data_IF_944224342094
#
_entry.id   IF_944224342094
#
_cell.length_a   1.000
_cell.length_b   1.000
_cell.length_c   1.000
_cell.angle_alpha   90.00
_cell.angle_beta   90.00
_cell.angle_gamma   90.00
#
_symmetry.space_group_name_H-M   'P 1'
#
loop_
_entity.id
_entity.type
_entity.pdbx_description
1 polymer ?
#
# COMPACT_ATOMS: atom_id res chain seq x y z
N UNK A 1 24.68 -39.15 7.21
CA UNK A 1 24.30 -38.66 8.21
C UNK A 1 22.91 -37.54 7.69
N UNK A 2 21.32 -38.12 7.54
CA UNK A 2 20.28 -37.89 8.22
C UNK A 2 20.42 -36.17 8.80
N UNK A 3 19.71 -35.46 8.62
CA UNK A 3 17.83 -35.03 8.31
C UNK A 3 17.50 -35.10 7.20
N UNK A 4 16.46 -35.52 6.45
CA UNK A 4 15.29 -35.10 5.55
C UNK A 4 14.94 -33.39 6.28
N UNK A 5 14.37 -32.78 5.45
CA UNK A 5 13.32 -31.74 5.90
C UNK A 5 12.18 -32.44 5.77
N UNK A 6 11.26 -32.64 6.23
CA UNK A 6 9.85 -32.54 6.24
C UNK A 6 8.86 -31.40 4.92
N UNK A 7 8.73 -32.05 4.30
CA UNK A 7 7.55 -31.29 3.46
C UNK A 7 6.10 -31.93 4.11
N UNK A 8 5.95 -30.83 5.22
CA UNK A 8 4.33 -31.40 6.10
C UNK A 8 3.14 -30.77 4.41
N UNK A 9 2.73 -31.79 3.55
CA UNK A 9 1.34 -31.45 2.99
C UNK A 9 0.68 -31.60 4.46
N UNK A 10 0.21 -30.11 4.68
CA UNK A 10 -1.26 -29.74 5.27
C UNK A 10 -2.43 -30.42 4.40
N UNK A 11 -2.73 -31.34 3.99
CA UNK A 11 -3.88 -32.12 3.90
C UNK A 11 -5.11 -31.02 4.88
N UNK A 12 -6.01 -30.40 4.58
CA UNK A 12 -6.74 -30.53 4.60
C UNK A 12 -7.95 -31.56 5.36
N UNK A 13 -8.27 -31.56 6.67
CA UNK A 13 -9.42 -32.86 7.16
C UNK A 13 -10.32 -32.82 5.76
N UNK A 14 -10.41 -33.78 4.86
CA UNK A 14 -11.72 -34.57 4.69
C UNK A 14 -11.94 -35.06 5.50
N UNK A 15 -13.41 -34.17 5.52
CA UNK A 15 -14.47 -34.66 5.93
C UNK A 15 -15.32 -35.87 5.40
N UNK A 16 -14.83 -37.16 5.53
CA UNK A 16 -15.43 -38.01 5.25
C UNK A 16 -16.66 -38.53 6.20
N UNK A 17 -17.80 -37.92 5.35
CA UNK A 17 -19.06 -38.74 6.00
C UNK A 17 -19.24 -40.15 5.48
N UNK A 18 -18.57 -40.79 6.32
CA UNK A 18 -18.86 -42.40 6.47
C UNK A 18 -20.19 -42.63 7.08
N UNK A 19 -21.21 -43.01 6.13
CA UNK A 19 -22.15 -43.54 6.58
C UNK A 19 -21.96 -44.13 7.61
N UNK A 20 -22.78 -44.36 9.08
CA UNK A 20 -23.52 -45.17 9.77
C UNK A 20 -24.82 -44.79 9.96
N UNK A 21 -25.68 -45.67 9.67
CA UNK A 21 -27.19 -45.84 10.13
C UNK A 21 -28.40 -44.65 9.36
N UNK A 22 -28.97 -44.85 8.08
CA UNK A 22 -29.97 -44.79 7.35
C UNK A 22 -30.90 -45.30 8.12
N UNK A 23 -31.19 -44.26 9.52
CA UNK A 23 -32.77 -43.50 9.30
C UNK A 23 -33.55 -42.66 8.52
N UNK A 24 -33.50 -43.80 7.54
CA UNK A 24 -34.62 -43.02 6.28
C UNK A 24 -35.56 -41.97 7.27
N UNK A 25 -34.93 -40.97 7.71
CA UNK A 25 -36.22 -40.02 7.58
C UNK A 25 -36.81 -39.77 6.28
N UNK A 26 -37.79 -40.29 5.50
CA UNK A 26 -38.28 -39.58 4.42
C UNK A 26 -39.10 -38.22 4.96
N UNK A 27 -38.34 -37.29 4.60
CA UNK A 27 -38.91 -35.93 4.38
C UNK A 27 -40.28 -35.81 4.20
N UNK A 28 -41.08 -35.61 5.19
CA UNK A 28 -42.64 -35.22 4.84
C UNK A 28 -43.13 -34.42 3.24
N UNK A 29 -43.21 -35.28 2.06
CA UNK A 29 -43.64 -34.39 0.66
C UNK A 29 -44.52 -33.95 1.01
N UNK A 30 -44.81 -32.56 0.36
CA UNK A 30 -46.12 -31.33 0.36
C UNK A 30 -47.12 -32.36 0.19
N UNK A 31 -46.94 -33.38 -0.69
CA UNK A 31 -47.81 -34.50 -0.85
C UNK A 31 -48.31 -35.31 0.21
N UNK A 32 -47.60 -35.43 0.95
CA UNK A 32 -48.05 -36.06 2.06
C UNK A 32 -48.71 -35.57 3.39
N UNK A 33 -48.24 -34.02 3.40
CA UNK A 33 -48.66 -33.06 4.31
C UNK A 33 -50.26 -32.99 3.92
N UNK A 34 -50.78 -32.58 2.78
CA UNK A 34 -51.81 -32.39 2.09
C UNK A 34 -52.74 -34.12 2.12
N UNK A 35 -51.88 -35.11 2.16
CA UNK A 35 -52.83 -36.13 2.45
C UNK A 35 -53.40 -36.52 3.63
N UNK A 36 -52.26 -35.75 4.52
CA UNK A 36 -53.06 -35.71 6.25
C UNK A 36 -53.99 -34.73 6.51
N UNK A 37 -53.66 -33.59 5.81
CA UNK A 37 -54.66 -32.39 5.80
C UNK A 37 -55.72 -33.01 5.50
N UNK A 38 -55.98 -33.39 4.36
CA UNK A 38 -57.49 -34.09 3.70
C UNK A 38 -58.29 -35.16 4.57
N UNK A 39 -57.76 -36.23 5.27
CA UNK A 39 -58.12 -36.80 5.96
C UNK A 39 -58.57 -36.14 7.52
N UNK A 40 -58.15 -35.09 7.76
CA UNK A 40 -58.45 -34.66 8.95
C UNK A 40 -59.57 -33.25 9.01
N UNK A 41 -59.30 -33.26 7.69
CA UNK A 41 -60.73 -31.81 7.45
C UNK A 41 -62.14 -33.02 7.17
N UNK A 42 -61.97 -34.08 6.86
CA UNK A 42 -62.58 -34.95 6.97
C UNK A 42 -63.45 -35.63 8.54
N UNK A 43 -62.24 -35.32 9.82
CA UNK A 43 -62.80 -36.13 10.81
C UNK A 43 -63.39 -34.64 11.53
N UNK A 44 -62.98 -33.44 11.20
CA UNK A 44 -63.36 -31.76 11.38
C UNK A 44 -64.93 -31.82 11.07
N UNK A 45 -65.24 -32.21 10.12
CA UNK A 45 -66.81 -33.00 9.55
C UNK A 45 -67.45 -33.50 10.66
N UNK A 46 -67.04 -34.50 11.06
CA UNK A 46 -67.65 -35.37 12.27
C UNK A 46 -67.75 -35.12 13.16
N UNK A 47 -66.22 -33.99 14.00
CA UNK A 47 -66.76 -33.64 15.23
C UNK A 47 -66.22 -32.48 15.36
N UNK A 48 -66.69 -31.61 15.60
CA UNK A 48 -66.31 -30.15 15.47
C UNK A 48 -65.51 -29.55 16.79
N UNK A 49 -65.94 -30.19 18.06
CA UNK A 49 -65.41 -29.64 19.25
C UNK A 49 -64.88 -30.88 19.79
N UNK A 50 -64.02 -31.38 18.78
CA UNK A 50 -63.02 -32.89 19.68
C UNK A 50 -61.84 -32.25 20.01
N UNK A 51 -61.06 -32.84 21.19
CA UNK A 51 -59.45 -32.33 21.59
C UNK A 51 -59.01 -32.14 20.53
N UNK A 52 -58.40 -33.07 19.45
CA UNK A 52 -57.97 -33.04 18.13
C UNK A 52 -58.22 -31.96 17.23
N UNK A 53 -58.88 -31.15 17.65
CA UNK A 53 -58.80 -30.15 16.39
C UNK A 53 -58.14 -28.70 17.52
N UNK A 54 -57.86 -28.71 18.76
CA UNK A 54 -56.67 -27.95 19.59
C UNK A 54 -55.77 -28.24 19.74
N UNK A 55 -55.55 -29.77 19.16
CA UNK A 55 -53.96 -29.85 19.39
C UNK A 55 -53.69 -29.93 17.60
N UNK A 56 -54.55 -29.95 16.70
CA UNK A 56 -54.20 -29.64 15.45
C UNK A 56 -53.71 -28.26 15.31
N UNK A 57 -54.22 -27.08 15.46
CA UNK A 57 -54.59 -25.86 15.79
C UNK A 57 -52.90 -25.63 16.50
N UNK A 58 -52.63 -25.79 17.39
CA UNK A 58 -51.14 -26.04 18.35
C UNK A 58 -50.12 -26.78 17.18
N UNK A 59 -50.07 -27.58 16.50
CA UNK A 59 -49.37 -28.16 15.19
C UNK A 59 -49.36 -27.29 14.25
N UNK A 60 -49.84 -26.64 13.81
CA UNK A 60 -50.09 -25.79 12.54
C UNK A 60 -49.46 -24.35 13.12
N UNK A 61 -49.56 -23.70 14.39
CA UNK A 61 -49.49 -22.76 14.73
C UNK A 61 -47.74 -23.00 15.29
N UNK A 62 -47.04 -24.21 15.59
CA UNK A 62 -46.00 -24.66 15.78
C UNK A 62 -45.02 -24.93 14.54
N UNK A 63 -46.04 -25.67 13.53
CA UNK A 63 -45.46 -25.50 12.53
C UNK A 63 -45.00 -24.25 11.42
N UNK A 64 -45.67 -23.67 11.43
CA UNK A 64 -46.04 -22.13 11.22
C UNK A 64 -44.63 -21.21 11.94
N UNK A 65 -44.45 -21.50 13.08
CA UNK A 65 -43.31 -20.75 13.99
C UNK A 65 -41.95 -21.85 13.77
N UNK A 66 -41.82 -22.83 13.65
CA UNK A 66 -40.53 -23.94 13.02
C UNK A 66 -40.28 -22.97 11.73
N UNK A 67 -41.01 -23.00 10.79
CA UNK A 67 -40.88 -22.40 9.24
C UNK A 67 -40.28 -21.03 9.05
N UNK A 68 -40.68 -19.93 10.04
CA UNK A 68 -40.35 -18.78 10.37
C UNK A 68 -38.84 -18.80 10.99
N UNK A 69 -38.98 -19.51 11.82
CA UNK A 69 -37.64 -20.03 12.57
C UNK A 69 -36.23 -20.35 11.44
N UNK A 70 -36.75 -21.07 10.65
CA UNK A 70 -36.07 -21.75 9.16
C UNK A 70 -35.65 -21.11 8.47
N UNK A 71 -36.72 -20.26 8.07
CA UNK A 71 -36.45 -18.68 6.89
C UNK A 71 -35.44 -18.01 7.41
N UNK A 72 -35.64 -17.34 8.65
CA UNK A 72 -34.68 -16.76 9.11
C UNK A 72 -33.43 -16.77 9.57
N UNK A 73 -33.37 -18.11 9.95
CA UNK A 73 -31.88 -18.80 9.74
C UNK A 73 -31.05 -18.91 8.56
N UNK A 74 -31.90 -19.12 7.41
CA UNK A 74 -31.35 -19.79 6.01
C UNK A 74 -30.98 -18.28 5.49
N UNK A 75 -31.62 -16.79 5.62
CA UNK A 75 -31.33 -16.07 5.37
C UNK A 75 -30.36 -15.59 6.23
N UNK A 76 -29.73 -15.47 7.58
CA UNK A 76 -28.61 -15.12 8.17
C UNK A 76 -27.43 -16.29 7.83
N UNK A 77 -27.74 -17.30 7.66
CA UNK A 77 -26.74 -18.14 7.15
C UNK A 77 -26.33 -17.71 5.54
N UNK A 78 -26.90 -17.06 4.40
CA UNK A 78 -26.94 -16.85 3.54
C UNK A 78 -26.09 -15.48 3.39
N UNK A 79 -26.45 -14.60 4.64
CA UNK A 79 -25.53 -13.49 4.46
C UNK A 79 -24.52 -13.81 5.22
N UNK A 80 -24.22 -14.26 6.11
CA UNK A 80 -23.19 -15.09 6.44
C UNK A 80 -22.16 -15.67 5.28
N UNK A 81 -22.68 -16.52 5.01
CA UNK A 81 -21.66 -17.14 3.41
C UNK A 81 -21.29 -15.77 2.43
N UNK A 82 -21.70 -14.60 2.28
CA UNK A 82 -21.90 -13.67 1.67
C UNK A 82 -21.00 -12.77 2.04
N UNK A 83 -21.04 -12.27 3.22
CA UNK A 83 -20.00 -11.58 4.12
C UNK A 83 -18.61 -12.48 3.77
N UNK A 84 -18.28 -13.80 4.16
CA UNK A 84 -17.16 -14.91 4.08
C UNK A 84 -17.07 -15.10 2.57
N UNK A 85 -17.74 -14.82 1.93
CA UNK A 85 -17.21 -14.90 0.29
C UNK A 85 -16.37 -13.33 -0.18
N UNK A 86 -16.76 -12.43 0.58
CA UNK A 86 -16.15 -11.02 0.05
C UNK A 86 -15.60 -10.77 0.79
N UNK A 87 -15.00 -11.14 2.68
CA UNK A 87 -13.66 -11.40 3.01
C UNK A 87 -12.76 -12.22 1.92
N UNK A 88 -13.11 -13.24 1.45
CA UNK A 88 -11.97 -13.98 0.44
C UNK A 88 -11.85 -13.38 -0.45
N UNK A 89 -12.58 -12.86 -1.20
CA UNK A 89 -11.77 -11.93 -1.51
C UNK A 89 -10.91 -10.35 -1.55
N UNK A 90 -11.26 -10.23 -0.85
CA UNK A 90 -10.72 -8.69 -0.27
C UNK A 90 -9.05 -9.39 0.51
N UNK A 91 -9.15 -11.03 0.68
CA UNK A 91 -7.66 -11.59 1.37
C UNK A 91 -7.05 -11.93 -0.10
N UNK A 92 -7.59 -12.07 -1.27
CA UNK A 92 -6.88 -12.22 -1.98
C UNK A 92 -6.23 -11.22 -2.51
N UNK A 93 -7.34 -10.11 -2.71
CA UNK A 93 -6.67 -8.97 -3.65
C UNK A 93 -5.13 -8.66 -2.51
N UNK A 94 -5.57 -8.51 -1.39
CA UNK A 94 -4.58 -8.36 -0.42
C UNK A 94 -3.23 -9.17 -0.53
N UNK A 95 -3.42 -10.58 -1.25
CA UNK A 95 -2.26 -11.55 -1.90
C UNK A 95 -1.78 -10.99 -2.63
N UNK A 96 -2.39 -10.27 -3.66
CA UNK A 96 -1.69 -10.26 -4.85
C UNK A 96 -0.91 -8.89 -4.65
N UNK A 97 -1.17 -7.72 -3.91
CA UNK A 97 -0.77 -6.71 -3.54
C UNK A 97 0.75 -7.26 -2.85
N UNK A 98 0.43 -8.10 -1.80
CA UNK A 98 1.97 -8.23 -0.77
C UNK A 98 2.97 -9.24 -1.60
N UNK A 99 2.23 -9.80 -2.91
CA UNK A 99 3.17 -10.53 -3.88
C UNK A 99 4.27 -9.27 -4.79
N UNK A 100 3.13 -8.31 -4.98
CA UNK A 100 3.47 -7.54 -5.74
C UNK A 100 4.37 -6.69 -5.44
N UNK A 101 4.52 -6.29 -4.03
CA UNK A 101 5.74 -5.50 -3.49
C UNK A 101 6.48 -6.44 -2.67
N UNK A 102 6.22 -7.61 -2.68
CA UNK A 102 7.35 -8.10 -2.78
C UNK A 102 8.37 -8.29 -3.70
N UNK A 103 7.88 -8.88 -4.87
CA UNK A 103 8.66 -8.75 -5.86
C UNK A 103 9.40 -6.96 -6.43
N UNK A 104 8.71 -6.31 -6.03
CA UNK A 104 9.65 -4.79 -5.77
C UNK A 104 10.72 -4.81 -5.33
N UNK A 105 10.29 -5.26 -3.62
CA UNK A 105 11.52 -5.31 -2.94
C UNK A 105 12.83 -6.14 -3.24
N UNK A 106 12.34 -7.19 -3.57
CA UNK A 106 13.18 -8.86 -3.90
C UNK A 106 13.96 -7.90 -5.72
N UNK A 107 13.48 -6.88 -6.23
CA UNK A 107 14.07 -6.52 -7.63
C UNK A 107 15.28 -5.27 -7.00
N UNK A 108 14.61 -4.68 -5.79
CA UNK A 108 15.99 -3.49 -4.75
C UNK A 108 16.74 -4.05 -4.70
N UNK A 109 16.67 -5.26 -3.88
CA UNK A 109 18.10 -6.03 -3.13
C UNK A 109 18.91 -6.63 -4.32
N UNK A 110 18.28 -6.67 -4.95
CA UNK A 110 19.20 -7.10 -6.40
C UNK A 110 19.89 -6.34 -6.94
N UNK A 111 19.38 -4.60 -7.00
CA UNK A 111 20.16 -3.64 -7.62
C UNK A 111 21.56 -3.20 -6.82
N UNK A 112 20.98 -3.40 -5.15
CA UNK A 112 21.95 -2.95 -4.26
C UNK A 112 22.84 -3.56 -4.43
N UNK A 113 22.65 -4.99 -4.15
CA UNK A 113 23.86 -6.26 -3.93
C UNK A 113 24.94 -6.11 -5.61
N UNK A 114 23.77 -5.12 -6.30
CA UNK A 114 24.62 -5.20 -8.02
C UNK A 114 25.67 -4.28 -7.76
N UNK A 115 25.07 -2.49 -7.74
CA UNK A 115 25.88 -1.77 -7.15
C UNK A 115 26.87 -2.12 -6.30
N UNK A 116 26.52 -2.74 -5.04
CA UNK A 116 27.44 -2.96 -4.27
C UNK A 116 28.88 -3.68 -4.46
N UNK A 117 28.48 -4.45 -5.58
CA UNK A 117 29.00 -5.62 -6.17
C UNK A 117 30.25 -4.83 -7.24
N UNK A 118 29.45 -4.03 -7.95
CA UNK A 118 30.26 -2.58 -8.90
C UNK A 118 31.54 -1.73 -8.31
N UNK A 119 30.53 -1.58 -7.07
CA UNK A 119 31.47 -0.42 -6.67
C UNK A 119 33.13 -1.42 -5.68
N UNK A 120 32.80 -2.88 -5.21
CA UNK A 120 33.97 -3.72 -4.89
C UNK A 120 34.94 -3.91 -5.96
N UNK A 121 34.33 -4.07 -7.20
CA UNK A 121 35.45 -4.43 -8.19
C UNK A 121 36.14 -3.25 -8.58
N UNK A 122 35.54 -1.89 -8.51
CA UNK A 122 35.88 -0.93 -8.56
C UNK A 122 37.37 -0.08 -7.76
N UNK A 123 36.64 -0.59 -6.25
CA UNK A 123 38.05 -0.14 -5.59
C UNK A 123 38.93 -1.47 -5.98
N UNK A 124 38.77 -2.70 -5.68
CA UNK A 124 39.70 -3.67 -5.98
C UNK A 124 40.44 -3.35 -7.29
N UNK A 125 40.06 -2.72 -8.11
CA UNK A 125 40.77 -2.63 -9.53
C UNK A 125 41.85 -1.04 -9.45
N UNK A 126 41.40 -0.21 -8.36
CA UNK A 126 41.85 0.87 -7.63
C UNK A 126 43.14 0.66 -6.82
N UNK A 127 43.39 -0.31 -6.08
CA UNK A 127 43.98 -0.63 -5.05
C UNK A 127 44.95 -1.78 -5.95
N UNK A 128 44.88 -2.07 -6.84
CA UNK A 128 45.51 -2.92 -7.68
C UNK A 128 46.43 -1.82 -8.81
N UNK A 129 46.09 -0.73 -9.42
CA UNK A 129 46.43 0.25 -9.48
C UNK A 129 47.05 0.73 -8.98
N UNK A 130 47.45 0.90 -7.99
CA UNK A 130 47.52 1.93 -6.86
C UNK A 130 49.34 1.16 -6.64
N UNK A 131 48.62 -0.44 -6.06
CA UNK A 131 49.65 -0.93 -5.97
C UNK A 131 50.78 -1.25 -7.24
N UNK A 132 50.54 -1.59 -8.47
CA UNK A 132 51.55 -1.59 -9.71
C UNK A 132 52.31 -0.28 -9.35
N UNK A 133 51.98 1.08 -8.96
CA UNK A 133 52.54 2.44 -8.99
C UNK A 133 53.42 2.42 -8.23
N UNK A 134 52.84 2.14 -7.35
CA UNK A 134 53.78 1.60 -5.97
C UNK A 134 55.05 1.12 -6.26
N UNK A 135 54.82 0.06 -6.72
CA UNK A 135 56.04 -0.66 -7.19
C UNK A 135 56.90 -0.72 -8.28
N UNK A 136 56.31 0.50 -9.28
CA UNK A 136 57.16 1.28 -10.42
C UNK A 136 57.68 2.57 -9.64
N UNK A 137 57.43 3.24 -8.31
CA UNK A 137 58.04 3.93 -7.96
C UNK A 137 59.16 3.55 -6.88
N UNK A 138 59.39 2.01 -6.40
CA UNK A 138 59.65 1.72 -5.53
C UNK A 138 61.30 1.71 -6.48
N UNK A 139 61.03 0.82 -7.96
CA UNK A 139 61.98 0.55 -8.75
C UNK A 139 62.92 1.63 -9.10
N UNK A 140 61.79 2.70 -9.25
CA UNK A 140 62.69 4.07 -9.58
C UNK A 140 63.45 4.97 -8.41
N UNK A 141 63.01 4.50 -7.08
CA UNK A 141 63.77 4.71 -5.68
C UNK A 141 64.80 3.98 -5.81
N UNK A 142 65.31 2.60 -6.19
CA UNK A 142 66.34 2.00 -6.25
C UNK A 142 67.47 2.07 -6.98
N UNK A 143 66.69 3.00 -8.33
CA UNK A 143 67.81 3.24 -9.58
C UNK A 143 68.52 4.69 -9.45
N UNK A 144 67.76 5.30 -8.76
CA UNK A 144 68.00 6.32 -8.03
C UNK A 144 69.63 6.41 -6.56
N UNK A 145 69.11 5.78 -5.80
CA UNK A 145 70.03 4.96 -5.43
C UNK A 145 71.02 4.47 -5.51
N UNK A 146 71.27 3.71 -6.98
CA UNK A 146 72.03 3.49 -7.67
C UNK A 146 73.17 4.85 -8.00
N UNK A 147 72.25 5.31 -8.60
CA UNK A 147 73.28 6.23 -9.46
C UNK A 147 73.79 6.63 -8.70
N UNK A 148 72.70 7.95 -7.29
CA UNK A 148 73.62 8.67 -6.58
C UNK A 148 74.61 7.46 -5.54
N UNK A 149 74.42 6.32 -5.42
CA UNK A 149 76.20 6.02 -4.80
C UNK A 149 77.05 5.73 -5.78
N UNK A 150 76.72 5.88 -7.23
CA UNK A 150 77.71 5.70 -8.35
C UNK A 150 78.40 7.40 -8.25
N UNK A 151 77.51 8.19 -8.59
CA UNK A 151 77.88 9.62 -8.24
C UNK A 151 78.84 9.96 -7.05
N UNK A 152 78.89 9.26 -5.73
CA UNK A 152 79.56 9.29 -4.65
C UNK A 152 80.91 9.31 -4.82
N UNK A 153 81.34 7.71 -5.59
CA UNK A 153 82.52 6.72 -5.72
C UNK A 153 82.87 7.99 -6.54
N UNK A 154 82.66 8.41 -7.81
CA UNK A 154 83.22 9.32 -8.91
C UNK A 154 83.22 10.39 -8.05
N UNK A 155 82.65 11.10 -7.79
CA UNK A 155 83.28 12.59 -6.98
C UNK A 155 84.61 11.97 -6.19
N UNK A 156 84.61 10.80 -5.13
CA UNK A 156 85.76 10.57 -4.34
C UNK A 156 86.97 10.42 -5.33
N UNK A 157 86.77 9.64 -6.46
CA UNK A 157 87.50 9.65 -7.74
C UNK A 157 88.22 10.45 -8.45
N UNK A 158 87.73 11.90 -8.52
CA UNK A 158 87.70 13.03 -8.90
C UNK A 158 88.47 14.08 -8.24
N UNK A 159 88.49 13.74 -6.95
CA UNK A 159 88.89 14.12 -5.66
C UNK A 159 90.79 13.53 -5.79
N UNK A 160 91.23 11.99 -5.65
CA UNK A 160 92.08 11.55 -5.66
C UNK A 160 92.25 12.41 -7.47
N UNK A 161 91.97 12.64 -8.54
CA UNK A 161 92.81 12.93 -9.27
C UNK A 161 93.07 14.66 -9.81
N UNK A 162 92.24 15.22 -8.68
CA UNK A 162 92.64 16.32 -8.32
C UNK A 162 94.53 16.22 -7.68
N UNK A 163 94.42 15.05 -6.85
CA UNK A 163 95.85 15.56 -6.11
C UNK A 163 96.71 14.90 -7.23
N UNK A 164 96.64 14.07 -8.01
CA UNK A 164 97.84 13.46 -8.99
C UNK A 164 97.78 14.58 -9.78
N UNK A 165 96.68 15.37 -10.41
CA UNK A 165 96.83 16.64 -11.23
C UNK A 165 97.40 17.21 -10.36
N UNK A 166 97.72 18.23 -9.52
CA UNK A 166 97.92 18.71 -8.45
C UNK A 166 99.87 18.47 -8.02
N UNK A 167 100.05 16.75 -8.27
CA UNK A 167 101.11 16.22 -8.34
C UNK A 167 102.46 16.67 -9.43
N UNK A 168 101.50 16.29 -10.59
CA UNK A 168 101.93 16.42 -11.52
C UNK A 168 102.16 17.78 -12.02
N UNK A 169 101.57 18.88 -12.02
CA UNK A 169 102.19 20.28 -12.03
C UNK A 169 103.08 20.54 -11.30
N UNK A 170 102.90 20.29 -9.98
CA UNK A 170 104.15 20.39 -8.87
C UNK A 170 105.63 19.75 -9.50
N UNK A 171 105.16 18.47 -10.30
CA UNK A 171 106.64 17.80 -11.02
C UNK A 171 106.94 18.66 -12.24
N UNK A 172 106.02 18.71 -13.00
CA UNK A 172 105.81 19.80 -14.26
C UNK A 172 107.29 21.22 -13.91
N UNK A 173 106.64 22.01 -12.89
CA UNK A 173 107.02 23.24 -12.01
C UNK A 173 108.57 22.71 -11.99
N UNK A 174 108.69 21.50 -11.16
CA UNK A 174 109.70 21.53 -11.02
C UNK A 174 110.90 20.98 -12.00
N UNK A 175 110.50 20.51 -13.11
CA UNK A 175 111.37 19.78 -14.41
C UNK A 175 111.88 21.16 -15.17
N UNK A 176 110.82 22.31 -15.09
CA UNK A 176 110.92 23.64 -15.50
C UNK A 176 112.03 24.17 -14.53
N UNK A 177 111.86 24.34 -13.56
CA UNK A 177 113.38 24.85 -12.45
C UNK A 177 114.53 24.22 -12.81
N UNK A 178 114.26 22.78 -12.88
CA UNK A 178 115.54 21.51 -12.97
C UNK A 178 115.95 21.77 -14.59
N UNK A 179 115.55 22.43 -15.21
CA UNK A 179 115.90 22.60 -16.75
C UNK A 179 116.55 23.84 -17.02
N UNK A 180 116.99 24.76 -16.00
CA UNK A 180 118.03 25.75 -15.57
C UNK A 180 119.72 25.06 -15.43
N UNK A 181 119.67 23.86 -15.79
CA UNK A 181 120.80 22.59 -15.71
C UNK A 181 121.49 22.50 -16.84
N UNK A 182 122.33 23.26 -17.51
CA UNK A 182 123.44 23.50 -18.51
C UNK A 182 123.23 22.30 -19.57
N UNK A 183 122.97 22.76 -20.61
CA UNK A 183 122.75 22.48 -22.04
C UNK A 183 124.25 21.55 -23.00
N UNK A 184 124.53 20.43 -23.22
CA UNK A 184 124.94 20.20 -24.22
C UNK A 184 124.48 18.79 -24.48
N UNK A 185 124.44 18.56 -26.37
CA UNK A 185 123.76 17.98 -27.10
C UNK A 185 124.44 16.61 -27.74
N UNK A 186 123.43 15.62 -28.39
CA UNK A 186 123.71 14.79 -29.22
C UNK A 186 122.37 13.62 -29.08
N UNK A 187 121.67 13.18 -29.93
CA UNK A 187 121.67 13.28 -31.53
C UNK A 187 120.83 12.05 -31.85
N UNK A 188 120.41 12.26 -33.02
CA UNK A 188 119.62 10.92 -34.13
C UNK A 188 119.03 9.94 -33.59
N UNK A 189 117.53 9.33 -33.93
CA UNK A 189 117.30 8.53 -34.79
C UNK A 189 115.55 8.66 -35.10
N UNK A 190 115.75 9.06 -36.48
CA UNK A 190 114.44 8.99 -37.66
C UNK A 190 114.61 7.69 -38.16
N UNK A 191 113.14 7.25 -38.21
CA UNK A 191 113.36 5.96 -38.35
C UNK A 191 112.17 5.43 -37.69
N UNK A 192 111.84 5.29 -37.16
CA UNK A 192 110.37 5.20 -35.87
C UNK A 192 109.21 5.66 -36.19
N UNK A 193 109.04 6.75 -36.90
CA UNK A 193 107.70 8.08 -36.99
C UNK A 193 107.29 7.37 -38.02
N UNK A 194 107.38 7.05 -39.02
CA UNK A 194 106.41 6.50 -39.84
C UNK A 194 105.76 5.49 -40.10
N UNK A 195 106.08 4.73 -39.48
CA UNK A 195 104.73 3.28 -39.31
C UNK A 195 104.06 3.92 -38.14
N UNK A 196 104.80 4.12 -36.82
CA UNK A 196 103.39 4.67 -36.19
C UNK A 196 102.50 5.65 -36.68
N UNK A 197 102.80 6.66 -37.65
CA UNK A 197 102.14 7.95 -38.41
C UNK A 197 100.84 6.89 -38.51
N UNK A 198 101.32 5.70 -39.34
CA UNK A 198 100.08 4.74 -40.47
C UNK A 198 99.15 4.15 -39.47
N UNK A 199 99.84 4.00 -38.47
CA UNK A 199 98.73 2.93 -37.11
C UNK A 199 97.71 4.11 -36.32
N UNK A 200 98.38 5.39 -36.10
CA UNK A 200 97.97 6.22 -35.81
C UNK A 200 96.83 7.22 -36.58
N UNK A 201 97.03 7.70 -37.87
CA UNK A 201 96.11 7.58 -38.52
C UNK A 201 94.19 6.11 -38.91
N UNK A 202 94.88 5.36 -38.90
CA UNK A 202 93.79 4.00 -38.62
C UNK A 202 93.54 4.01 -37.77
N UNK A 203 93.36 4.12 -36.61
CA UNK A 203 93.18 3.95 -35.07
C UNK A 203 91.90 6.22 -35.11
N UNK A 204 92.72 7.05 -35.73
CA UNK A 204 91.87 7.80 -36.12
C UNK A 204 90.73 7.84 -36.93
N UNK A 205 90.94 7.08 -37.92
CA UNK A 205 89.60 6.96 -39.00
C UNK A 205 88.68 6.00 -38.23
N UNK A 206 89.23 4.90 -37.47
CA UNK A 206 88.08 3.74 -36.82
C UNK A 206 87.27 4.65 -35.39
N UNK A 207 88.22 5.17 -34.99
CA UNK A 207 87.66 6.29 -34.00
C UNK A 207 86.23 7.41 -34.71
N UNK A 208 86.65 7.93 -35.68
CA UNK A 208 85.18 8.92 -36.83
C UNK A 208 84.27 8.30 -36.66
N UNK A 209 84.77 7.21 -37.36
CA UNK A 209 83.46 6.07 -37.84
C UNK A 209 82.83 5.68 -36.86
N UNK A 210 83.29 5.68 -35.62
CA UNK A 210 82.43 5.26 -35.03
C UNK A 210 81.96 6.54 -33.82
N UNK A 211 82.39 7.39 -34.14
CA UNK A 211 81.69 9.11 -33.58
C UNK A 211 80.82 9.18 -34.72
N UNK A 212 80.79 9.28 -36.21
CA UNK A 212 79.84 9.41 -37.01
C UNK A 212 78.48 8.21 -36.92
N UNK A 213 79.12 6.94 -36.67
CA UNK A 213 77.64 5.59 -35.88
C UNK A 213 76.74 6.34 -35.04
N UNK A 214 77.35 6.81 -34.19
CA UNK A 214 76.82 7.26 -32.38
C UNK A 214 76.31 8.81 -33.00
N UNK A 215 76.78 9.90 -33.73
CA UNK A 215 76.13 10.70 -34.39
C UNK A 215 74.39 10.31 -34.95
N UNK A 216 74.63 9.61 -36.11
CA UNK A 216 73.52 9.35 -36.53
C UNK A 216 72.40 8.45 -35.86
N UNK A 217 72.86 7.56 -34.69
CA UNK A 217 72.12 7.01 -33.67
C UNK A 217 70.71 8.44 -33.02
N UNK A 218 72.01 9.36 -33.00
CA UNK A 218 71.43 10.17 -31.78
C UNK A 218 70.51 11.27 -32.58
N UNK A 219 70.92 11.36 -33.76
CA UNK A 219 69.51 12.09 -34.80
C UNK A 219 68.51 11.66 -34.84
N UNK A 220 68.43 10.13 -35.20
CA UNK A 220 67.64 9.54 -35.28
C UNK A 220 66.20 9.13 -33.93
N UNK A 221 67.32 9.38 -33.02
CA UNK A 221 66.87 8.66 -31.58
C UNK A 221 65.60 10.57 -31.68
N UNK A 222 66.24 11.16 -31.64
CA UNK A 222 65.99 12.77 -31.52
C UNK A 222 64.84 13.14 -32.16
N UNK A 223 64.62 12.60 -33.63
CA UNK A 223 63.69 12.84 -34.51
C UNK A 223 62.26 11.77 -33.82
N UNK A 224 62.83 10.75 -33.30
CA UNK A 224 61.59 9.73 -33.07
C UNK A 224 61.20 10.33 -31.31
N UNK A 225 62.20 11.04 -31.17
CA UNK A 225 61.07 11.24 -29.57
C UNK A 225 60.47 12.25 -30.27
N UNK A 226 60.91 13.54 -30.90
CA UNK A 226 59.93 14.51 -31.15
C UNK A 226 58.52 14.20 -31.52
N UNK A 227 58.53 12.80 -32.81
CA UNK A 227 57.14 12.72 -33.30
C UNK A 227 56.56 11.95 -32.36
N UNK A 228 57.60 11.22 -30.76
CA UNK A 228 56.81 10.54 -30.08
C UNK A 228 56.15 11.95 -29.16
N UNK A 229 56.85 13.05 -28.78
CA UNK A 229 56.08 13.95 -28.14
C UNK A 229 55.07 14.86 -28.96
N UNK A 230 54.53 14.68 -30.33
CA UNK A 230 53.66 15.33 -30.90
C UNK A 230 52.42 14.53 -31.30
N UNK A 231 52.77 13.13 -31.13
CA UNK A 231 51.91 12.29 -30.84
C UNK A 231 51.20 11.80 -29.60
N UNK A 232 51.44 12.10 -28.44
CA UNK A 232 51.39 12.29 -26.91
C UNK A 232 50.54 13.45 -27.08
N UNK A 233 51.21 14.50 -27.55
CA UNK A 233 50.73 15.94 -27.32
C UNK A 233 49.22 16.11 -28.00
N UNK A 234 48.90 15.44 -29.25
CA UNK A 234 47.49 15.16 -30.12
C UNK A 234 46.81 14.44 -29.33
N UNK A 235 47.35 13.49 -28.79
CA UNK A 235 45.97 12.07 -27.98
C UNK A 235 45.72 13.23 -26.73
N UNK A 236 46.69 13.74 -26.11
CA UNK A 236 46.13 14.50 -25.16
C UNK A 236 45.25 15.98 -25.22
N UNK A 237 45.40 16.61 -26.10
CA UNK A 237 44.64 17.42 -26.89
C UNK A 237 42.92 16.65 -27.41
N UNK A 238 42.88 15.45 -27.99
CA UNK A 238 42.27 14.86 -28.14
C UNK A 238 41.01 14.54 -26.95
N UNK A 239 42.04 13.90 -25.76
CA UNK A 239 41.46 13.53 -24.45
C UNK A 239 40.36 14.52 -23.90
N UNK A 240 41.16 15.71 -24.01
CA UNK A 240 40.91 17.28 -23.14
C UNK A 240 40.15 17.46 -23.82
N UNK A 241 39.75 17.36 -25.14
CA UNK A 241 38.31 18.13 -26.14
C UNK A 241 37.27 17.33 -25.41
N UNK A 242 37.79 15.70 -25.37
CA UNK A 242 36.19 14.82 -25.42
C UNK A 242 35.45 15.16 -23.83
N UNK A 243 36.99 15.10 -22.27
CA UNK A 243 36.47 15.38 -21.29
C UNK A 243 35.48 16.73 -21.15
N UNK A 244 36.00 17.71 -21.92
CA UNK A 244 34.68 19.17 -22.09
C UNK A 244 33.82 18.97 -22.51
N UNK A 245 33.78 18.16 -24.04
CA UNK A 245 32.46 17.96 -24.41
C UNK A 245 31.42 17.39 -23.64
N UNK A 246 31.97 16.16 -22.72
CA UNK A 246 31.19 14.96 -21.73
C UNK A 246 30.76 16.04 -20.41
N UNK A 247 31.63 17.12 -20.14
CA UNK A 247 31.04 18.09 -19.02
C UNK A 247 30.44 19.06 -19.68
N UNK A 248 30.34 19.64 -20.33
CA UNK A 248 29.26 20.54 -21.09
C UNK A 248 27.57 19.37 -21.42
N UNK A 249 27.73 18.15 -22.14
CA UNK A 249 26.91 17.68 -21.92
C UNK A 249 25.93 17.17 -20.73
N UNK A 250 27.06 16.91 -19.64
CA UNK A 250 26.63 16.60 -18.09
C UNK A 250 25.44 18.01 -17.70
N UNK A 251 26.77 18.54 -17.85
CA UNK A 251 25.74 20.13 -17.27
C UNK A 251 24.40 20.40 -17.91
N UNK A 252 24.37 20.02 -19.19
CA UNK A 252 23.46 20.57 -19.81
C UNK A 252 21.88 19.77 -19.40
N UNK A 253 22.47 18.03 -19.02
CA UNK A 253 21.66 17.16 -18.53
C UNK A 253 20.97 17.18 -17.18
N UNK A 254 22.07 18.00 -16.22
CA UNK A 254 21.91 18.22 -15.01
C UNK A 254 20.95 19.29 -14.82
N UNK A 255 21.45 20.50 -15.75
CA UNK A 255 20.49 21.85 -15.67
C UNK A 255 18.56 21.67 -15.76
N UNK A 256 18.82 20.34 -16.94
CA UNK A 256 17.26 20.01 -17.67
C UNK A 256 16.81 19.02 -16.38
N UNK A 257 17.64 18.45 -15.97
CA UNK A 257 17.14 17.69 -14.37
C UNK A 257 16.27 18.42 -13.42
N UNK A 258 16.98 19.72 -13.20
CA UNK A 258 16.95 20.73 -11.76
C UNK A 258 15.71 21.46 -12.35
N UNK A 259 15.52 21.49 -13.36
CA UNK A 259 14.01 22.18 -14.27
C UNK A 259 13.37 21.38 -13.61
N UNK A 260 12.77 19.88 -14.48
CA UNK A 260 12.20 18.72 -14.13
C UNK A 260 11.35 18.88 -12.57
N UNK A 261 12.65 18.68 -11.84
CA UNK A 261 12.44 18.38 -10.53
C UNK A 261 11.75 19.77 -9.67
N UNK A 262 12.29 21.09 -10.41
CA UNK A 262 11.28 22.46 -10.29
C UNK A 262 9.56 22.34 -10.49
N UNK A 263 9.32 21.50 -11.56
CA UNK A 263 7.75 21.52 -12.16
C UNK A 263 7.47 20.76 -11.37
N UNK A 264 7.96 19.22 -11.03
CA UNK A 264 7.15 18.45 -10.24
C UNK A 264 6.99 18.93 -8.58
N UNK A 265 7.37 19.88 -8.24
CA UNK A 265 7.29 20.30 -6.79
C UNK A 265 6.67 21.33 -6.72
N UNK A 266 6.01 22.23 -7.90
CA UNK A 266 5.12 23.17 -8.50
C UNK A 266 4.08 22.53 -8.71
N UNK A 267 3.94 21.34 -9.43
CA UNK A 267 2.50 20.41 -9.36
C UNK A 267 2.21 19.80 -7.88
N UNK A 268 3.46 19.77 -7.28
CA UNK A 268 2.79 18.80 -5.61
C UNK A 268 2.66 20.13 -4.69
N UNK A 269 3.12 21.05 -4.83
CA UNK A 269 2.26 22.12 -3.97
C UNK A 269 1.00 22.56 -4.28
N UNK A 270 0.58 22.56 -5.63
CA UNK A 270 -0.55 22.91 -5.98
C UNK A 270 -1.76 21.74 -5.72
N UNK A 271 -0.95 20.68 -6.07
CA UNK A 271 -1.52 19.43 -5.63
C UNK A 271 -2.34 19.28 -3.70
N UNK A 272 -0.99 20.20 -2.86
CA UNK A 272 -1.35 19.93 -1.32
C UNK A 272 -2.43 21.15 -1.13
N UNK A 273 -2.47 21.87 -1.86
CA UNK A 273 -3.26 23.26 -2.15
C UNK A 273 -4.78 22.79 -2.12
N UNK A 274 -5.08 22.21 -2.97
CA UNK A 274 -6.82 21.55 -3.59
C UNK A 274 -6.64 20.66 -2.54
N UNK A 275 -5.85 19.54 -1.61
CA UNK A 275 -5.59 18.65 -0.74
C UNK A 275 -6.24 19.17 0.35
N UNK A 276 -5.94 20.60 0.79
CA UNK A 276 -6.51 21.01 1.91
C UNK A 276 -7.72 21.82 1.96
N UNK A 277 -7.73 22.21 0.55
CA UNK A 277 -9.44 23.30 0.26
C UNK A 277 -10.52 21.83 -0.10
N UNK A 278 -10.25 20.56 -0.73
CA UNK A 278 -10.82 19.77 -0.59
C UNK A 278 -11.29 19.31 0.87
N UNK A 279 -10.38 19.34 1.85
CA UNK A 279 -10.63 18.79 3.13
C UNK A 279 -11.21 19.81 3.93
N UNK A 280 -11.10 21.22 3.75
CA UNK A 280 -11.71 22.03 4.69
C UNK A 280 -12.92 22.25 4.14
N UNK A 281 -13.36 21.61 2.79
CA UNK A 281 -14.99 21.49 2.60
C UNK A 281 -15.55 21.07 2.91
N UNK A 282 -14.87 19.35 2.73
CA UNK A 282 -15.85 18.18 3.47
C UNK A 282 -16.03 18.77 4.96
N UNK A 283 -15.55 19.12 5.69
CA UNK A 283 -15.56 19.18 7.36
C UNK A 283 -16.47 20.19 7.23
N UNK A 284 -16.34 21.08 6.29
CA UNK A 284 -18.36 22.01 6.58
C UNK A 284 -19.21 21.33 6.09
N UNK A 285 -19.21 20.37 4.95
CA UNK A 285 -20.04 19.74 4.60
C UNK A 285 -20.71 18.77 5.73
N UNK A 286 -19.64 18.18 6.71
CA UNK A 286 -20.13 17.29 7.54
C UNK A 286 -21.03 18.08 8.56
N UNK A 287 -20.19 19.37 8.99
CA UNK A 287 -20.91 20.00 9.62
C UNK A 287 -22.14 20.67 9.36
N UNK A 288 -22.41 20.83 7.92
CA UNK A 288 -23.81 21.40 7.93
C UNK A 288 -24.48 20.17 7.46
N UNK A 289 -24.28 18.74 7.50
CA UNK A 289 -24.85 17.66 7.75
C UNK A 289 -25.23 16.91 9.18
N UNK A 290 -24.06 17.42 10.36
CA UNK A 290 -24.77 16.77 11.77
C UNK A 290 -25.88 18.11 12.14
N UNK A 291 -25.74 19.36 11.51
CA UNK A 291 -26.88 20.58 11.84
C UNK A 291 -27.83 19.62 11.36
N UNK A 292 -27.78 19.46 10.19
CA UNK A 292 -29.60 19.00 10.01
C UNK A 292 -30.16 17.92 10.09
N UNK A 293 -28.97 16.62 10.31
CA UNK A 293 -29.55 15.57 11.66
C UNK A 293 -29.84 15.99 12.80
N UNK A 294 -29.68 16.95 13.60
CA UNK A 294 -30.34 17.41 14.73
C UNK A 294 -31.34 18.41 14.98
N UNK A 295 -31.35 18.95 13.41
CA UNK A 295 -32.90 19.94 13.35
C UNK A 295 -33.77 18.89 13.22
N UNK A 296 -33.56 17.93 12.35
CA UNK A 296 -34.21 16.67 11.90
C UNK A 296 -34.72 15.66 13.43
N UNK A 297 -34.18 15.74 13.94
CA UNK A 297 -34.34 14.92 15.49
C UNK A 297 -35.03 15.57 16.52
N UNK A 298 -35.16 17.20 16.55
CA UNK A 298 -35.57 18.23 17.25
C UNK A 298 -36.87 18.08 16.44
N UNK A 299 -37.62 17.93 15.46
CA UNK A 299 -38.50 17.97 14.65
C UNK A 299 -39.05 16.74 14.86
N UNK A 300 -38.84 15.29 14.68
CA UNK A 300 -38.96 14.12 15.57
C UNK A 300 -39.54 14.14 16.70
N UNK A 301 -38.68 14.93 18.00
CA UNK A 301 -39.10 15.11 19.39
C UNK A 301 -40.47 15.94 19.12
N UNK A 302 -40.76 16.78 18.36
CA UNK A 302 -42.07 17.20 18.67
C UNK A 302 -42.89 16.66 17.90
N UNK A 303 -42.94 15.71 16.61
CA UNK A 303 -44.06 14.93 16.38
C UNK A 303 -44.44 14.17 16.96
N UNK A 304 -43.33 13.48 18.02
CA UNK A 304 -43.83 12.25 18.81
C UNK A 304 -44.59 12.97 20.24
N UNK A 305 -44.10 14.01 20.59
CA UNK A 305 -45.11 14.84 21.74
C UNK A 305 -46.34 15.26 20.86
N UNK A 306 -46.87 15.78 20.10
CA UNK A 306 -47.83 15.90 19.35
C UNK A 306 -48.67 14.89 19.15
N UNK A 307 -48.46 13.37 19.04
CA UNK A 307 -48.36 11.93 18.41
C UNK A 307 -48.71 11.86 19.70
N UNK A 308 -48.73 11.80 20.95
CA UNK A 308 -48.78 11.84 22.43
C UNK A 308 -50.17 12.55 22.82
N UNK A 309 -49.77 13.65 22.69
CA UNK A 309 -50.82 14.87 22.81
C UNK A 309 -52.58 14.56 21.95
N UNK A 310 -52.45 13.93 21.22
CA UNK A 310 -53.42 13.83 20.33
C UNK A 310 -54.16 12.28 20.91
N UNK A 311 -53.15 11.35 20.88
CA UNK A 311 -53.80 9.93 21.79
C UNK A 311 -54.42 10.51 22.94
N UNK A 312 -54.65 11.05 23.60
CA UNK A 312 -54.86 11.56 25.20
C UNK A 312 -56.22 12.14 24.93
N UNK A 313 -56.17 13.06 23.57
CA UNK A 313 -57.35 13.80 23.54
C UNK A 313 -58.36 12.96 22.83
N UNK A 314 -57.73 11.90 21.98
CA UNK A 314 -58.44 11.05 20.71
C UNK A 314 -59.38 10.30 22.38
N UNK A 315 -58.46 9.40 23.01
CA UNK A 315 -59.22 8.90 24.26
C UNK A 315 -59.99 9.75 25.56
N UNK A 316 -59.67 10.97 25.66
CA UNK A 316 -60.84 11.89 26.16
C UNK A 316 -61.81 11.86 25.55
N UNK A 317 -61.92 12.16 24.35
CA UNK A 317 -63.33 12.39 23.14
C UNK A 317 -63.93 10.79 23.24
N UNK A 318 -63.55 10.04 22.89
CA UNK A 318 -63.97 8.62 23.10
C UNK A 318 -64.87 7.69 24.42
N UNK A 319 -63.96 8.46 25.61
CA UNK A 319 -64.69 8.08 26.86
C UNK A 319 -66.17 9.17 27.18
N UNK A 320 -65.87 10.59 26.29
CA UNK A 320 -66.90 11.50 26.82
C UNK A 320 -68.23 10.81 25.76
N UNK A 321 -67.88 10.49 24.61
CA UNK A 321 -69.02 10.17 23.44
C UNK A 321 -69.49 8.96 23.92
N UNK A 322 -68.90 7.62 24.54
CA UNK A 322 -69.01 6.62 24.83
C UNK A 322 -70.55 6.30 25.98
N UNK A 323 -69.69 7.75 27.15
CA UNK A 323 -70.37 8.27 28.46
C UNK A 323 -72.09 8.77 28.27
N UNK A 324 -72.13 9.05 27.03
CA UNK A 324 -73.34 10.15 26.71
C UNK A 324 -73.91 9.44 25.09
N UNK A 325 -73.35 8.16 24.91
CA UNK A 325 -73.74 7.49 24.12
C UNK A 325 -75.32 6.80 24.59
N UNK A 326 -76.26 7.15 23.51
CA UNK A 326 -77.72 6.52 23.61
C UNK A 326 -77.62 5.19 23.36
N UNK A 327 -79.10 4.39 24.37
CA UNK A 327 -78.86 3.47 24.35
C UNK A 327 -79.50 2.66 22.90
N UNK A 328 -80.17 3.37 22.17
CA UNK A 328 -80.53 3.22 20.35
C UNK A 328 -78.92 2.85 19.84
N UNK A 329 -78.01 4.19 20.25
CA UNK A 329 -76.30 4.28 19.88
C UNK A 329 -75.67 2.82 20.12
N UNK A 330 -75.56 2.58 21.40
CA UNK A 330 -75.01 1.64 21.82
C UNK A 330 -75.65 -0.03 21.31
N UNK A 331 -77.07 -0.15 20.85
CA UNK A 331 -77.23 -1.51 20.32
C UNK A 331 -77.45 -1.47 18.60
N UNK A 332 -77.22 0.00 17.85
CA UNK A 332 -77.16 -0.09 16.52
C UNK A 332 -78.98 -0.09 16.21
N UNK A 333 -79.72 0.38 17.01
CA UNK A 333 -81.16 0.19 16.68
C UNK A 333 -81.90 -0.69 17.45
N UNK A 334 -83.24 -0.38 18.28
CA UNK A 334 -84.09 -0.91 19.75
C UNK A 334 -84.66 -2.34 18.70
N UNK A 335 -84.06 -3.62 18.96
CA UNK A 335 -85.55 -4.46 18.57
C UNK A 335 -86.62 -4.29 18.91
N UNK A 336 -88.00 -4.55 18.09
CA UNK A 336 -88.94 -4.57 19.03
C UNK A 336 -89.34 -5.56 19.80
N UNK A 337 -88.90 -6.39 20.19
CA UNK A 337 -88.86 -7.17 21.44
C UNK A 337 -88.65 -6.89 22.29
N UNK A 338 -87.51 -6.09 22.83
CA UNK A 338 -86.41 -5.79 23.53
C UNK A 338 -87.82 -4.35 24.09
N UNK A 339 -87.97 -3.87 22.86
CA UNK A 339 -88.61 -2.45 23.70
C UNK A 339 -89.90 -2.74 24.02
N UNK A 340 -90.76 -3.88 23.86
CA UNK A 340 -91.96 -4.16 24.31
C UNK A 340 -91.69 -4.99 25.72
N UNK A 341 -90.78 -5.31 25.87
CA UNK A 341 -90.73 -5.68 27.57
C UNK A 341 -90.28 -4.71 28.33
N UNK A 342 -89.65 -3.63 27.45
CA UNK A 342 -89.14 -2.25 28.63
C UNK A 342 -90.07 -1.25 29.11
N UNK A 343 -91.23 -1.35 27.86
CA UNK A 343 -92.52 -0.37 27.63
C UNK A 343 -93.56 -1.26 29.22
N UNK A 344 -93.39 -2.58 28.91
CA UNK A 344 -94.16 -3.32 29.91
C UNK A 344 -93.70 -3.13 31.42
N UNK A 345 -92.13 -2.84 31.94
CA UNK A 345 -91.92 -2.77 33.31
C UNK A 345 -92.34 -1.19 33.37
N UNK A 346 -92.16 -0.52 32.46
CA UNK A 346 -92.38 1.42 32.53
C UNK A 346 -93.89 1.05 32.94
N UNK A 347 -94.57 -0.10 32.32
CA UNK A 347 -96.18 0.19 33.04
C UNK A 347 -95.85 -0.43 34.15
N UNK A 348 -95.27 -1.58 34.76
CA UNK A 348 -95.33 -1.92 35.64
C UNK A 348 -94.65 -1.53 36.80
N UNK A 349 -94.06 -0.16 36.57
CA UNK A 349 -93.59 0.38 37.68
C UNK A 349 -94.22 2.13 37.25
N UNK A 350 -95.17 2.21 37.22
CA UNK A 350 -96.03 3.26 36.94
C UNK A 350 -95.80 4.41 36.50
N UNK A 351 -94.26 4.36 35.47
CA UNK A 351 -93.75 5.58 35.17
C UNK A 351 -92.84 6.70 35.97
N UNK A 352 -92.68 5.94 37.63
CA UNK A 352 -91.53 6.36 37.97
C UNK A 352 -90.02 6.41 37.91
N UNK A 353 -90.04 5.49 36.85
CA UNK A 353 -88.37 5.58 36.27
C UNK A 353 -88.42 5.90 35.09
N UNK A 354 -87.35 6.11 34.66
CA UNK A 354 -87.08 7.31 33.74
C UNK A 354 -86.38 5.52 32.19
N UNK A 355 -87.10 6.11 30.83
CA UNK A 355 -87.03 5.12 30.20
C UNK A 355 -85.25 4.70 30.00
N UNK A 356 -84.88 5.16 30.11
CA UNK A 356 -83.08 4.76 29.85
C UNK A 356 -82.56 3.73 31.35
N UNK A 357 -83.28 4.32 32.13
CA UNK A 357 -82.64 3.41 33.45
C UNK A 357 -83.72 2.01 33.78
N UNK A 358 -84.94 2.14 32.75
CA UNK A 358 -85.68 0.73 32.64
C UNK A 358 -85.10 -0.24 31.56
N UNK A 359 -84.22 0.39 30.78
CA UNK A 359 -83.42 -0.14 29.68
C UNK A 359 -82.20 -0.89 30.75
N UNK A 360 -81.24 -0.50 31.76
CA UNK A 360 -80.51 -0.37 32.34
C UNK A 360 -81.16 -1.80 33.38
N UNK A 361 -81.84 -1.38 34.00
CA UNK A 361 -82.11 -2.55 34.69
C UNK A 361 -82.85 -3.71 33.88
N UNK A 362 -83.71 -4.12 32.60
CA UNK A 362 -84.01 -5.16 31.89
C UNK A 362 -82.25 -5.79 31.11
N UNK A 363 -81.20 -5.24 30.87
CA UNK A 363 -80.04 -5.11 30.15
C UNK A 363 -78.65 -5.73 30.98
N UNK A 364 -79.63 -4.87 31.65
CA UNK A 364 -78.31 -5.30 33.53
C UNK A 364 -76.78 -4.62 33.25
N UNK A 365 -76.41 -3.93 33.97
CA UNK A 365 -75.27 -3.09 34.26
C UNK A 365 -73.92 -3.38 33.84
N UNK A 366 -73.53 -5.05 33.97
CA UNK A 366 -72.48 -5.41 33.20
C UNK A 366 -72.59 -5.91 31.52
N UNK A 367 -73.50 -5.86 30.98
CA UNK A 367 -73.96 -6.22 29.76
C UNK A 367 -73.89 -4.67 29.15
N UNK A 368 -74.48 -3.48 29.51
CA UNK A 368 -74.09 -2.44 29.00
C UNK A 368 -73.15 -1.75 29.24
N UNK A 369 -72.51 -1.88 29.97
CA UNK A 369 -70.83 -1.79 30.55
C UNK A 369 -69.80 -2.18 28.87
N UNK A 370 -70.11 -3.87 28.82
CA UNK A 370 -69.50 -4.28 27.43
C UNK A 370 -69.98 -3.51 26.33
N UNK A 371 -71.38 -3.22 26.16
CA UNK A 371 -71.49 -2.38 24.80
C UNK A 371 -71.15 -0.76 24.76
N UNK A 372 -71.16 -0.50 26.05
CA UNK A 372 -70.40 0.94 25.72
C UNK A 372 -68.79 0.68 25.64
N UNK A 373 -67.88 -0.65 26.01
CA UNK A 373 -66.43 -0.91 25.53
C UNK A 373 -66.33 -1.46 24.33
N UNK A 374 -67.45 -2.30 23.54
CA UNK A 374 -67.74 -2.40 21.75
C UNK A 374 -68.12 -0.86 21.48
N UNK A 375 -68.78 -0.15 21.92
CA UNK A 375 -69.49 1.13 21.20
C UNK A 375 -67.35 2.04 21.25
N UNK A 376 -66.73 2.64 22.15
CA UNK A 376 -65.63 2.56 22.28
C UNK A 376 -64.64 2.40 21.23
N UNK A 377 -64.44 0.65 21.18
CA UNK A 377 -63.86 0.07 19.86
C UNK A 377 -64.23 0.59 18.26
N UNK A 378 -65.63 0.94 18.13
CA UNK A 378 -66.08 1.20 16.77
C UNK A 378 -66.12 2.30 16.85
N UNK A 379 -65.96 3.64 17.47
CA UNK A 379 -65.29 4.67 17.32
C UNK A 379 -63.78 5.10 17.25
N UNK A 380 -63.42 3.97 17.76
CA UNK A 380 -61.65 4.00 17.14
C UNK A 380 -61.43 3.01 15.94
N UNK A 381 -61.65 2.07 15.99
CA UNK A 381 -62.12 1.71 14.24
C UNK A 381 -62.18 3.00 12.81
N UNK A 382 -63.65 3.56 13.84
CA UNK A 382 -64.14 4.61 12.42
C UNK A 382 -62.40 5.69 12.32
N UNK A 383 -62.37 6.39 13.79
CA UNK A 383 -61.03 7.12 13.16
C UNK A 383 -59.97 6.56 12.73
N UNK A 384 -59.42 4.85 13.24
CA UNK A 384 -58.65 4.24 12.31
C UNK A 384 -58.95 4.48 11.06
N UNK A 385 -60.24 3.88 10.49
CA UNK A 385 -60.50 4.07 8.59
C UNK A 385 -60.21 5.51 8.37
N UNK A 386 -60.32 6.48 8.84
CA UNK A 386 -60.27 7.77 8.51
C UNK A 386 -59.07 7.93 8.18
N UNK A 387 -57.76 8.00 9.10
CA UNK A 387 -56.54 7.99 8.99
C UNK A 387 -55.89 7.15 7.68
N UNK A 388 -56.69 6.09 8.05
CA UNK A 388 -56.03 5.21 6.31
C UNK A 388 -56.73 5.64 5.30
N UNK A 389 -57.40 6.21 5.37
CA UNK A 389 -58.18 7.49 4.03
C UNK A 389 -57.48 8.57 3.56
N UNK A 390 -57.02 9.24 4.48
CA UNK A 390 -56.12 10.39 5.08
C UNK A 390 -54.76 10.32 4.36
N UNK A 391 -54.15 9.14 4.66
CA UNK A 391 -53.02 8.54 4.71
C UNK A 391 -52.97 8.20 3.04
N UNK A 392 -53.94 7.98 2.41
CA UNK A 392 -53.68 7.30 1.17
C UNK A 392 -54.26 8.53 0.02
N UNK A 393 -54.65 9.52 0.62
CA UNK A 393 -54.53 10.72 0.05
C UNK A 393 -53.71 11.07 -1.32
N UNK A 394 -53.75 11.01 -2.24
CA UNK A 394 -52.54 10.92 -3.06
C UNK A 394 -52.00 12.18 -3.13
N UNK A 395 -52.91 13.26 -2.61
CA UNK A 395 -52.75 15.04 -2.77
C UNK A 395 -51.27 14.94 -1.45
N UNK A 396 -51.40 14.34 -0.79
CA UNK A 396 -50.27 14.00 0.24
C UNK A 396 -48.83 13.63 -0.19
N UNK A 397 -48.68 12.55 -1.22
CA UNK A 397 -47.53 11.64 -1.85
C UNK A 397 -46.97 12.55 -2.52
N UNK A 398 -47.02 13.71 -3.09
CA UNK A 398 -46.76 14.74 -4.18
C UNK A 398 -46.35 15.96 -3.93
N UNK A 399 -45.24 16.42 -2.59
CA UNK A 399 -44.73 17.46 -2.90
C UNK A 399 -43.02 17.04 -2.48
#
# INVERSE_FOLDING_TARGET
MRKHGHTTSTQLPKLSLSATDRAQKTFLTHTDVQAVKYRLAEHEISQPTGVYNTELEEQEQNLAEITSILKQTQAEYEARSAQLAAREKALEVRRQELMRRKAEVDTYVSRSKDKQNKNLRLTTKRYEGISLIMQEMSGLTDTIAGATALLSILLERNKIYSTYGSFIEAAHDRLLADSTFESAPTGRNEGASTLRSYDNLRNLSASMDYVSGVYTRLTKEEASSLSLEQALSAEYDASAGSLIEKQNAHRVAVSALEQQVADLNATLDDLLLKHESLKTDNELLVHKLHTRTQEISEVHGAVKNLLERIAAVVEERHTFLTDRASIEDLLGGVGPELQQKVQLYHKEAKGLINMNECFNRVLGSSLLGRLRDIYKLSLALEDAAELVKIANDPSFTTK
#
